data_IF_743485176163
#
_entry.id   IF_743485176163
#
_cell.length_a   1.000
_cell.length_b   1.000
_cell.length_c   1.000
_cell.angle_alpha   90.00
_cell.angle_beta   90.00
_cell.angle_gamma   90.00
#
_symmetry.space_group_name_H-M   'P 1'
#
loop_
_entity.id
_entity.type
_entity.pdbx_description
1 polymer ?
#
# COMPACT_ATOMS: atom_id res chain seq x y z
N UNK A 1 -7.03 -42.51 -11.98
CA UNK A 1 -7.43 -41.76 -11.87
C UNK A 1 -6.89 -40.89 -13.57
N UNK A 2 -5.63 -40.15 -13.25
CA UNK A 2 -5.06 -39.56 -14.17
C UNK A 2 -5.48 -40.13 -15.35
N UNK A 3 -4.55 -41.66 -15.94
CA UNK A 3 -4.40 -42.66 -16.77
C UNK A 3 -6.22 -42.53 -17.24
N UNK A 4 -6.91 -43.07 -16.40
CA UNK A 4 -8.26 -43.01 -16.77
C UNK A 4 -9.05 -41.99 -17.80
N UNK A 5 -8.82 -40.45 -17.11
CA UNK A 5 -8.93 -39.17 -18.03
C UNK A 5 -8.00 -39.10 -18.96
N UNK A 6 -6.57 -39.07 -18.82
CA UNK A 6 -6.03 -39.30 -19.89
C UNK A 6 -6.71 -40.29 -21.23
N UNK A 7 -7.19 -41.51 -21.21
CA UNK A 7 -7.86 -42.16 -22.31
C UNK A 7 -9.10 -41.33 -22.65
N UNK A 8 -9.62 -40.34 -22.20
CA UNK A 8 -10.48 -40.08 -22.59
C UNK A 8 -10.40 -38.43 -22.42
N UNK A 9 -9.33 -37.65 -22.86
CA UNK A 9 -8.98 -36.41 -23.13
C UNK A 9 -8.73 -36.09 -24.74
N UNK A 10 -9.46 -37.22 -25.92
CA UNK A 10 -9.39 -36.82 -26.59
C UNK A 10 -10.16 -36.67 -28.03
N UNK A 11 -10.26 -35.63 -28.28
CA UNK A 11 -11.47 -35.13 -29.44
C UNK A 11 -12.54 -34.68 -28.84
N UNK A 12 -13.83 -33.93 -29.59
CA UNK A 12 -14.91 -33.11 -28.92
C UNK A 12 -15.83 -33.98 -28.16
N UNK A 13 -15.59 -34.11 -27.01
CA UNK A 13 -16.96 -35.00 -26.04
C UNK A 13 -17.40 -33.83 -25.19
N UNK A 14 -18.98 -34.10 -25.10
CA UNK A 14 -19.23 -33.25 -23.89
C UNK A 14 -19.08 -33.50 -22.41
N UNK A 15 -18.06 -34.54 -22.14
CA UNK A 15 -17.61 -34.31 -20.53
C UNK A 15 -16.29 -33.58 -20.60
N UNK A 16 -15.75 -33.09 -21.19
CA UNK A 16 -14.26 -32.78 -21.87
C UNK A 16 -14.27 -31.35 -20.65
N UNK A 17 -15.11 -30.47 -20.64
CA UNK A 17 -14.62 -29.39 -20.11
C UNK A 17 -14.85 -30.15 -18.41
N UNK A 18 -15.63 -30.91 -18.09
CA UNK A 18 -15.32 -31.41 -16.47
C UNK A 18 -14.02 -32.24 -16.43
N UNK A 19 -13.53 -32.65 -17.26
CA UNK A 19 -12.08 -33.71 -17.17
C UNK A 19 -11.44 -32.72 -16.80
N UNK A 20 -11.09 -31.53 -17.99
CA UNK A 20 -10.25 -30.34 -17.61
C UNK A 20 -10.14 -30.23 -16.51
N UNK A 21 -11.53 -29.81 -15.72
CA UNK A 21 -11.69 -28.79 -14.29
C UNK A 21 -11.08 -29.76 -13.28
N UNK A 22 -11.24 -31.13 -13.28
CA UNK A 22 -10.54 -32.75 -12.55
C UNK A 22 -9.24 -32.26 -12.25
N UNK A 23 -8.49 -32.18 -13.74
CA UNK A 23 -7.23 -31.90 -13.71
C UNK A 23 -6.76 -30.95 -13.22
N UNK A 24 -7.72 -29.61 -13.08
CA UNK A 24 -6.95 -28.26 -12.46
C UNK A 24 -7.62 -28.45 -10.62
N UNK A 25 -8.12 -29.07 -10.33
CA UNK A 25 -8.59 -29.32 -9.10
C UNK A 25 -7.85 -30.18 -8.46
N UNK A 26 -7.04 -30.97 -8.83
CA UNK A 26 -5.83 -31.96 -9.15
C UNK A 26 -4.90 -31.27 -8.76
N UNK A 27 -4.61 -30.48 -9.48
CA UNK A 27 -3.14 -29.45 -9.75
C UNK A 27 -3.17 -28.60 -8.51
N UNK A 28 -4.52 -27.95 -8.33
CA UNK A 28 -4.56 -27.19 -6.74
C UNK A 28 -4.06 -27.53 -6.07
N UNK A 29 -4.62 -29.48 -5.72
CA UNK A 29 -4.54 -30.04 -4.47
C UNK A 29 -3.26 -30.74 -4.36
N UNK A 30 -2.59 -31.14 -4.89
CA UNK A 30 -1.19 -31.93 -5.04
C UNK A 30 -0.24 -31.54 -6.63
N UNK A 31 0.33 -30.25 -6.10
CA UNK A 31 1.17 -29.76 -6.73
C UNK A 31 2.57 -30.51 -7.44
N UNK A 32 2.98 -31.60 -6.32
CA UNK A 32 4.22 -32.26 -6.48
C UNK A 32 3.65 -33.57 -7.62
N UNK A 33 2.56 -34.08 -7.45
CA UNK A 33 2.18 -35.33 -8.33
C UNK A 33 1.65 -34.36 -9.21
N UNK A 34 1.10 -33.82 -9.38
CA UNK A 34 0.29 -32.99 -10.94
C UNK A 34 1.67 -32.57 -12.01
N UNK A 35 2.46 -31.79 -10.99
CA UNK A 35 3.61 -30.75 -12.21
C UNK A 35 4.48 -31.99 -13.07
N UNK A 36 4.84 -33.03 -13.18
CA UNK A 36 5.16 -34.06 -13.67
C UNK A 36 4.96 -34.33 -15.11
N UNK A 37 3.61 -34.77 -14.54
CA UNK A 37 2.40 -35.15 -15.60
C UNK A 37 2.14 -33.78 -16.70
N UNK A 38 2.45 -32.11 -16.55
CA UNK A 38 2.10 -31.68 -17.43
C UNK A 38 1.89 -31.64 -18.50
N UNK A 39 3.21 -32.29 -19.17
CA UNK A 39 3.67 -32.79 -20.92
C UNK A 39 2.50 -33.23 -21.88
N UNK A 40 2.09 -34.27 -20.65
CA UNK A 40 0.69 -35.03 -21.06
C UNK A 40 -0.57 -34.62 -21.18
N UNK A 41 -0.53 -33.76 -19.96
CA UNK A 41 -1.84 -32.94 -19.84
C UNK A 41 -1.82 -31.60 -21.20
N UNK A 42 -0.75 -30.82 -21.28
CA UNK A 42 -0.72 -29.81 -22.41
C UNK A 42 -1.07 -30.57 -23.83
N UNK A 43 -0.09 -31.64 -24.12
CA UNK A 43 0.10 -32.18 -25.71
C UNK A 43 -1.94 -32.70 -26.29
N UNK A 44 -2.64 -32.69 -24.92
CA UNK A 44 -3.90 -33.58 -25.09
C UNK A 44 -4.93 -32.44 -25.37
N UNK A 45 -4.43 -31.31 -24.14
CA UNK A 45 -5.25 -30.03 -24.08
C UNK A 45 -4.96 -29.11 -25.32
N UNK A 46 -3.95 -28.79 -25.83
CA UNK A 46 -3.64 -27.68 -26.98
C UNK A 46 -4.24 -27.77 -28.43
N UNK A 47 -4.42 -29.15 -28.89
CA UNK A 47 -5.15 -29.18 -30.29
C UNK A 47 -6.48 -28.69 -29.69
N UNK A 48 -7.22 -28.87 -29.15
CA UNK A 48 -8.80 -28.39 -28.75
C UNK A 48 -9.19 -27.11 -28.18
N UNK A 49 -7.86 -26.65 -27.70
CA UNK A 49 -7.77 -25.00 -26.94
C UNK A 49 -8.80 -24.32 -28.26
N UNK A 50 -8.43 -23.95 -29.73
CA UNK A 50 -9.11 -23.16 -30.49
C UNK A 50 -9.97 -23.44 -31.13
N UNK A 51 -10.96 -24.35 -30.46
CA UNK A 51 -12.54 -24.82 -31.02
C UNK A 51 -13.49 -24.42 -29.82
N UNK A 52 -12.93 -23.88 -28.40
CA UNK A 52 -13.36 -23.91 -27.34
C UNK A 52 -14.33 -22.71 -27.29
N UNK A 53 -15.84 -23.28 -27.01
CA UNK A 53 -16.75 -22.13 -27.43
C UNK A 53 -16.79 -21.30 -26.29
N UNK A 54 -17.07 -20.67 -26.29
CA UNK A 54 -17.05 -19.13 -25.18
C UNK A 54 -17.91 -19.30 -23.40
N UNK A 55 -18.64 -20.19 -23.54
CA UNK A 55 -19.37 -20.99 -22.64
C UNK A 55 -18.30 -21.80 -21.61
N UNK A 56 -17.72 -22.37 -22.20
CA UNK A 56 -16.20 -23.22 -21.71
C UNK A 56 -14.99 -22.92 -21.21
N UNK A 57 -14.80 -21.59 -21.97
CA UNK A 57 -13.69 -20.72 -22.49
C UNK A 57 -12.45 -20.78 -20.47
N UNK A 58 -13.67 -19.89 -19.64
CA UNK A 58 -13.39 -19.96 -18.46
C UNK A 58 -12.49 -21.08 -17.62
N UNK A 59 -13.40 -22.03 -17.61
CA UNK A 59 -12.80 -23.40 -17.18
C UNK A 59 -10.98 -23.57 -17.48
N UNK A 60 -11.29 -23.70 -18.88
CA UNK A 60 -10.01 -24.05 -19.64
C UNK A 60 -8.70 -22.88 -18.88
N UNK A 61 -9.36 -21.70 -19.01
CA UNK A 61 -8.43 -20.82 -18.42
C UNK A 61 -8.20 -20.94 -17.18
N UNK A 62 -9.27 -21.04 -16.14
CA UNK A 62 -8.76 -21.49 -14.81
C UNK A 62 -8.19 -22.74 -14.27
N UNK A 63 -8.27 -24.04 -15.52
CA UNK A 63 -7.17 -25.06 -15.38
C UNK A 63 -5.74 -24.83 -16.21
N UNK A 64 -5.15 -24.09 -16.91
CA UNK A 64 -4.23 -23.11 -17.38
C UNK A 64 -3.59 -22.24 -16.03
N UNK A 65 -4.40 -21.73 -15.50
CA UNK A 65 -3.66 -20.92 -14.10
C UNK A 65 -3.50 -21.86 -12.94
N UNK A 66 -3.97 -23.12 -12.50
CA UNK A 66 -4.00 -24.18 -11.75
C UNK A 66 -2.57 -25.02 -12.13
N UNK A 67 -2.46 -25.11 -13.68
CA UNK A 67 -1.47 -25.85 -13.95
C UNK A 67 -0.14 -25.29 -13.74
N UNK A 68 0.02 -23.56 -13.83
CA UNK A 68 1.29 -23.22 -13.90
C UNK A 68 1.48 -22.43 -12.26
N UNK A 69 0.40 -22.77 -11.40
CA UNK A 69 0.53 -22.09 -10.28
C UNK A 69 1.32 -23.55 -9.60
N UNK A 70 0.79 -24.80 -10.16
CA UNK A 70 1.29 -26.26 -9.40
C UNK A 70 3.01 -26.11 -9.79
N UNK A 71 2.92 -25.48 -11.15
CA UNK A 71 4.69 -25.65 -11.37
C UNK A 71 5.42 -24.07 -10.69
N UNK A 72 4.51 -23.46 -9.89
CA UNK A 72 5.35 -22.25 -9.60
C UNK A 72 5.53 -23.13 -7.68
N UNK A 73 4.52 -23.76 -7.42
CA UNK A 73 4.68 -24.59 -6.21
C UNK A 73 5.84 -24.94 -5.98
N UNK A 74 5.94 -26.11 -7.35
CA UNK A 74 7.04 -27.57 -7.69
C UNK A 74 8.38 -26.87 -7.37
N UNK A 75 8.69 -25.48 -7.82
CA UNK A 75 9.60 -25.09 -7.86
C UNK A 75 10.68 -24.90 -7.19
N UNK A 76 9.84 -24.45 -5.57
CA UNK A 76 9.96 -24.51 -4.56
C UNK A 76 11.13 -25.26 -4.07
N UNK A 77 10.58 -26.83 -4.61
CA UNK A 77 11.61 -27.77 -3.77
C UNK A 77 12.04 -28.60 -4.57
N UNK A 78 11.94 -28.25 -6.25
CA UNK A 78 12.36 -28.69 -7.31
C UNK A 78 12.56 -27.97 -7.99
N UNK A 79 14.00 -28.14 -8.86
CA UNK A 79 14.38 -27.04 -10.39
C UNK A 79 13.36 -27.19 -11.48
N UNK A 80 12.63 -26.66 -11.89
CA UNK A 80 11.55 -26.67 -13.06
C UNK A 80 12.60 -26.72 -14.46
N UNK A 81 14.03 -26.95 -14.49
CA UNK A 81 14.60 -26.74 -15.62
C UNK A 81 14.31 -28.16 -16.28
N UNK A 82 14.33 -29.21 -15.48
CA UNK A 82 14.72 -30.55 -15.86
C UNK A 82 13.00 -31.29 -16.35
N UNK A 83 11.93 -30.31 -15.91
CA UNK A 83 10.75 -30.93 -16.56
C UNK A 83 10.23 -29.97 -17.44
N UNK A 84 10.62 -28.35 -17.85
CA UNK A 84 9.76 -27.26 -18.96
C UNK A 84 11.16 -28.07 -19.49
N UNK A 85 10.74 -28.68 -20.31
CA UNK A 85 12.02 -29.00 -21.80
C UNK A 85 11.16 -28.46 -22.99
N UNK A 86 11.99 -28.12 -23.88
CA UNK A 86 11.17 -27.41 -25.29
C UNK A 86 9.71 -27.49 -25.65
N UNK A 87 9.62 -28.58 -25.79
CA UNK A 87 7.92 -29.32 -26.03
C UNK A 87 7.16 -28.56 -24.61
N UNK A 88 7.57 -28.50 -23.61
CA UNK A 88 6.34 -27.80 -22.40
C UNK A 88 6.43 -26.23 -22.38
N UNK A 89 7.80 -25.71 -22.91
CA UNK A 89 7.46 -24.68 -23.22
C UNK A 89 6.74 -23.95 -24.23
N UNK A 90 7.07 -24.57 -25.52
CA UNK A 90 6.51 -24.67 -26.79
C UNK A 90 4.54 -24.28 -26.74
N UNK A 91 4.24 -25.43 -25.75
CA UNK A 91 2.87 -25.19 -25.66
C UNK A 91 2.40 -24.98 -24.65
N UNK A 92 2.82 -24.17 -23.92
CA UNK A 92 2.55 -22.97 -22.96
C UNK A 92 2.39 -21.48 -24.03
N UNK A 93 3.74 -21.56 -24.35
CA UNK A 93 3.63 -20.23 -25.24
C UNK A 93 2.68 -20.64 -26.40
N UNK A 94 2.11 -21.48 -26.99
CA UNK A 94 0.86 -21.47 -27.88
C UNK A 94 -0.33 -21.34 -27.09
N UNK A 95 -0.75 -21.93 -26.04
CA UNK A 95 -1.27 -21.35 -25.45
C UNK A 95 -1.74 -20.14 -24.73
N UNK A 96 -0.80 -19.58 -24.31
CA UNK A 96 -0.58 -17.96 -23.86
C UNK A 96 -0.75 -17.17 -25.40
N UNK A 97 -0.15 -17.05 -26.49
CA UNK A 97 -0.57 -16.51 -27.31
C UNK A 97 -1.89 -16.60 -28.12
N UNK A 98 -2.56 -17.73 -27.66
CA UNK A 98 -3.79 -17.86 -28.13
C UNK A 98 -4.60 -17.14 -26.88
N UNK A 99 -4.37 -17.53 -25.69
CA UNK A 99 -5.33 -16.52 -24.40
C UNK A 99 -5.31 -15.05 -24.56
N UNK A 100 -4.19 -14.59 -24.69
CA UNK A 100 -3.55 -13.38 -25.00
C UNK A 100 -4.52 -12.43 -26.80
N UNK A 101 -4.63 -13.49 -27.54
CA UNK A 101 -4.95 -12.72 -28.87
C UNK A 101 -5.98 -12.36 -28.84
N UNK A 102 -7.15 -13.86 -28.42
CA UNK A 102 -8.45 -14.25 -28.64
C UNK A 102 -9.33 -14.39 -27.71
N UNK A 103 -9.08 -14.99 -26.61
CA UNK A 103 -9.76 -14.84 -25.07
C UNK A 103 -9.46 -13.81 -24.42
N UNK A 104 -8.75 -13.09 -24.19
CA UNK A 104 -8.49 -11.76 -23.45
C UNK A 104 -9.11 -10.38 -23.80
N UNK A 105 -9.49 -10.66 -25.44
CA UNK A 105 -10.38 -9.82 -25.78
C UNK A 105 -11.23 -9.79 -25.93
N UNK A 106 -12.06 -11.15 -25.71
CA UNK A 106 -13.45 -11.54 -25.71
C UNK A 106 -14.79 -10.67 -24.70
N UNK A 107 -15.74 -10.76 -25.81
CA UNK A 107 -16.77 -9.41 -25.28
C UNK A 107 -17.80 -9.88 -23.60
N UNK A 108 -17.54 -11.05 -23.18
CA UNK A 108 -17.60 -12.04 -22.39
C UNK A 108 -16.42 -11.34 -21.02
N UNK A 109 -17.35 -10.70 -20.31
CA UNK A 109 -16.42 -10.20 -19.00
C UNK A 109 -15.72 -11.53 -18.22
N UNK A 110 -16.29 -12.70 -17.83
CA UNK A 110 -15.79 -13.69 -17.17
C UNK A 110 -15.05 -14.47 -18.31
N UNK A 111 -15.10 -14.67 -18.83
CA UNK A 111 -13.76 -15.18 -20.44
C UNK A 111 -13.04 -14.14 -20.08
N UNK A 112 -12.69 -12.92 -20.13
CA UNK A 112 -11.30 -11.65 -19.89
C UNK A 112 -10.98 -12.08 -18.57
N UNK A 113 -11.93 -12.33 -17.26
CA UNK A 113 -11.11 -12.29 -15.93
C UNK A 113 -10.20 -13.28 -15.99
N UNK A 114 -11.15 -14.48 -16.50
CA UNK A 114 -10.44 -16.02 -16.22
C UNK A 114 -9.11 -16.16 -16.84
N UNK A 115 -8.82 -15.24 -18.24
CA UNK A 115 -7.83 -15.53 -19.08
C UNK A 115 -6.59 -14.42 -18.67
N UNK A 116 -7.44 -13.27 -17.99
CA UNK A 116 -6.16 -12.75 -17.35
C UNK A 116 -5.42 -13.43 -16.07
N UNK A 117 -6.30 -13.84 -15.12
CA UNK A 117 -5.89 -14.90 -13.99
C UNK A 117 -5.06 -15.51 -14.59
N UNK A 118 -5.09 -16.54 -15.52
CA UNK A 118 -4.68 -17.41 -16.24
C UNK A 118 -3.25 -16.68 -16.20
N UNK A 119 -3.02 -15.74 -17.71
CA UNK A 119 -2.22 -14.73 -18.18
C UNK A 119 -0.77 -14.77 -17.14
N UNK A 120 -1.67 -14.04 -16.35
CA UNK A 120 -0.81 -13.78 -14.58
C UNK A 120 -0.10 -14.78 -14.64
N UNK A 121 -0.75 -15.80 -13.92
CA UNK A 121 0.34 -17.39 -13.90
C UNK A 121 1.43 -17.80 -14.93
N UNK A 122 1.10 -17.77 -16.35
CA UNK A 122 1.97 -18.02 -17.09
C UNK A 122 3.13 -17.00 -17.53
N UNK A 123 3.08 -15.60 -17.25
CA UNK A 123 4.00 -14.71 -17.72
C UNK A 123 5.92 -15.43 -17.32
N UNK A 124 5.76 -15.67 -16.30
CA UNK A 124 6.89 -16.44 -15.81
C UNK A 124 7.55 -17.89 -16.05
N UNK A 125 6.81 -18.48 -17.12
CA UNK A 125 6.73 -19.59 -17.53
C UNK A 125 7.14 -19.60 -18.63
N UNK A 126 6.86 -18.67 -19.48
CA UNK A 126 7.01 -18.55 -20.79
C UNK A 126 8.53 -17.72 -21.13
N UNK A 127 9.18 -18.01 -22.72
CA UNK A 127 10.60 -17.65 -22.76
C UNK A 127 10.27 -15.78 -22.73
N UNK A 128 11.32 -15.11 -22.36
CA UNK A 128 11.45 -13.61 -22.44
C UNK A 128 11.27 -12.75 -23.76
N UNK A 129 11.88 -13.36 -24.89
CA UNK A 129 11.80 -12.60 -26.12
C UNK A 129 10.27 -12.77 -26.62
N UNK A 130 9.12 -13.79 -26.17
CA UNK A 130 7.76 -13.59 -25.91
C UNK A 130 7.28 -12.94 -25.74
N UNK A 131 7.56 -13.13 -24.01
CA UNK A 131 7.05 -12.19 -23.10
C UNK A 131 7.61 -10.66 -23.80
N UNK A 132 8.23 -10.55 -23.93
CA UNK A 132 8.69 -9.49 -24.40
C UNK A 132 7.71 -8.52 -25.51
N UNK A 133 7.97 -9.77 -26.43
CA UNK A 133 6.39 -8.88 -27.62
C UNK A 133 5.53 -9.02 -27.18
N UNK A 134 4.72 -9.81 -26.10
CA UNK A 134 3.39 -9.70 -25.52
C UNK A 134 3.05 -8.94 -25.16
N UNK A 135 3.92 -7.80 -23.85
CA UNK A 135 4.24 -6.70 -23.51
C UNK A 135 3.41 -5.44 -23.94
N UNK A 136 3.11 -4.99 -25.15
CA UNK A 136 2.54 -3.81 -25.50
C UNK A 136 1.20 -4.23 -25.85
N UNK A 137 0.23 -5.90 -25.96
CA UNK A 137 -0.91 -5.93 -25.62
C UNK A 137 -1.46 -6.18 -24.24
N UNK A 138 -0.71 -7.38 -23.38
CA UNK A 138 -0.85 -7.82 -22.38
C UNK A 138 -1.07 -6.50 -21.06
N UNK A 139 -0.17 -5.76 -21.19
CA UNK A 139 -0.20 -4.32 -19.82
C UNK A 139 -1.51 -3.54 -20.36
N UNK A 140 -1.98 -3.38 -21.26
CA UNK A 140 -2.97 -2.44 -21.26
C UNK A 140 -4.88 -3.50 -21.60
N UNK A 141 -4.36 -4.95 -21.64
CA UNK A 141 -5.50 -5.73 -21.60
C UNK A 141 -6.10 -6.19 -20.31
N UNK A 142 -4.81 -5.92 -19.36
CA UNK A 142 -4.53 -5.80 -17.57
C UNK A 142 -5.21 -4.57 -17.10
N UNK A 143 -4.69 -3.71 -17.45
CA UNK A 143 -5.00 -2.33 -17.47
C UNK A 143 -6.44 -1.73 -17.28
N UNK A 144 -7.41 -2.22 -18.60
CA UNK A 144 -8.56 -1.81 -18.61
C UNK A 144 -9.55 -2.61 -17.70
N UNK A 145 -9.06 -3.79 -16.89
CA UNK A 145 -10.03 -4.71 -15.76
C UNK A 145 -9.98 -3.39 -14.61
N UNK A 146 -9.02 -2.25 -14.36
CA UNK A 146 -9.19 -1.47 -13.42
C UNK A 146 -10.51 -0.72 -13.35
N UNK A 147 -11.46 -0.49 -14.32
CA UNK A 147 -12.53 -0.10 -15.06
C UNK A 147 -13.70 -0.43 -14.55
N UNK A 148 -13.26 -2.45 -13.31
CA UNK A 148 -14.41 -2.77 -13.06
C UNK A 148 -14.78 -3.09 -11.23
N UNK A 149 -15.48 -3.76 -11.29
CA UNK A 149 -15.59 -4.43 -9.75
C UNK A 149 -14.65 -4.53 -9.07
N UNK A 150 -14.56 -4.61 -7.54
CA UNK A 150 -13.42 -4.86 -6.71
C UNK A 150 -12.97 -5.86 -6.71
N UNK A 151 -13.76 -7.44 -7.00
CA UNK A 151 -13.08 -8.68 -7.37
C UNK A 151 -11.91 -8.36 -7.93
N UNK A 152 -12.56 -7.89 -9.18
CA UNK A 152 -11.65 -7.69 -10.95
C UNK A 152 -10.43 -7.11 -10.59
N UNK A 153 -10.27 -5.87 -10.03
CA UNK A 153 -9.18 -5.24 -9.78
C UNK A 153 -8.10 -5.83 -8.81
N UNK A 154 -8.81 -6.66 -7.97
CA UNK A 154 -7.88 -7.76 -7.30
C UNK A 154 -7.56 -8.66 -7.90
N UNK A 155 -7.91 -9.27 -8.57
CA UNK A 155 -7.47 -10.07 -9.70
C UNK A 155 -6.50 -9.43 -10.83
N UNK A 156 -6.96 -8.59 -11.17
CA UNK A 156 -5.89 -7.98 -12.36
C UNK A 156 -4.94 -7.36 -11.68
N UNK A 157 -4.93 -6.68 -10.29
CA UNK A 157 -3.76 -6.57 -9.36
C UNK A 157 -2.41 -7.39 -9.24
N UNK A 158 -3.10 -8.71 -8.94
CA UNK A 158 -2.25 -10.33 -8.93
C UNK A 158 -1.74 -10.22 -10.48
N UNK A 159 -2.18 -10.19 -11.20
CA UNK A 159 -2.16 -10.49 -12.42
C UNK A 159 -0.78 -9.70 -12.54
N UNK A 160 -1.06 -8.46 -12.65
CA UNK A 160 -0.01 -7.23 -13.23
C UNK A 160 1.02 -7.49 -12.43
N UNK A 161 1.16 -7.72 -10.45
CA UNK A 161 2.53 -8.26 -9.87
C UNK A 161 2.94 -8.62 -10.38
N UNK A 162 2.14 -10.18 -10.54
CA UNK A 162 3.10 -11.36 -11.38
C UNK A 162 3.98 -10.84 -12.62
N UNK A 163 3.41 -10.50 -13.78
CA UNK A 163 3.69 -9.67 -14.95
C UNK A 163 4.92 -8.92 -14.17
N UNK A 164 4.77 -8.16 -13.52
CA UNK A 164 5.59 -7.08 -13.38
C UNK A 164 7.51 -7.71 -12.80
N UNK A 165 6.93 -8.89 -11.57
CA UNK A 165 8.06 -10.19 -11.15
C UNK A 165 8.85 -10.57 -12.56
N UNK A 166 7.51 -11.22 -13.00
CA UNK A 166 8.76 -12.05 -14.92
C UNK A 166 9.29 -10.64 -15.38
N UNK A 167 9.15 -9.30 -15.34
CA UNK A 167 9.60 -8.68 -16.41
C UNK A 167 10.51 -7.87 -15.95
N UNK A 168 10.28 -7.79 -14.68
CA UNK A 168 12.09 -6.80 -14.14
C UNK A 168 12.83 -7.35 -13.30
N UNK A 169 12.59 -8.60 -12.54
CA UNK A 169 13.11 -9.03 -11.69
C UNK A 169 14.06 -10.68 -12.24
N UNK A 170 14.13 -10.92 -13.37
CA UNK A 170 14.42 -11.80 -13.86
C UNK A 170 16.15 -11.64 -14.00
N UNK A 171 16.58 -13.10 -13.46
CA UNK A 171 17.95 -12.74 -13.37
C UNK A 171 18.51 -13.32 -14.69
N UNK A 172 18.17 -13.53 -15.76
CA UNK A 172 18.56 -13.86 -17.03
C UNK A 172 18.69 -12.67 -17.94
N UNK A 173 18.40 -11.21 -17.31
CA UNK A 173 18.91 -10.22 -18.27
C UNK A 173 17.98 -9.13 -17.72
N UNK A 174 18.54 -7.56 -18.21
CA UNK A 174 18.05 -6.76 -17.90
C UNK A 174 16.39 -6.71 -18.25
N UNK A 175 15.55 -5.57 -17.47
CA UNK A 175 14.23 -5.14 -17.40
C UNK A 175 13.80 -5.30 -18.67
N UNK A 176 12.58 -6.31 -18.72
CA UNK A 176 12.10 -5.87 -20.34
C UNK A 176 10.97 -4.69 -20.32
N UNK A 177 10.89 -4.13 -18.95
CA UNK A 177 10.09 -2.49 -19.48
C UNK A 177 10.98 -1.74 -18.71
N UNK A 178 11.27 -0.29 -19.54
CA UNK A 178 11.46 0.77 -19.26
C UNK A 178 10.86 1.66 -17.99
N UNK A 179 11.70 2.33 -17.40
CA UNK A 179 10.59 3.03 -16.49
C UNK A 179 9.64 4.00 -16.97
N UNK A 180 9.77 4.46 -18.02
CA UNK A 180 8.73 5.29 -18.81
C UNK A 180 7.55 4.57 -19.10
N UNK A 181 7.83 3.34 -19.74
CA UNK A 181 6.60 2.30 -19.60
C UNK A 181 5.61 2.18 -18.58
N UNK A 182 6.48 1.94 -16.98
CA UNK A 182 6.23 2.03 -16.30
C UNK A 182 5.17 3.41 -15.40
N UNK A 183 5.34 4.45 -16.17
CA UNK A 183 4.51 5.39 -15.64
C UNK A 183 3.04 5.54 -15.05
N UNK A 184 2.71 5.06 -16.86
CA UNK A 184 1.22 4.39 -17.33
C UNK A 184 0.48 3.93 -15.65
N UNK A 185 1.13 2.60 -15.94
CA UNK A 185 0.78 1.32 -14.80
C UNK A 185 0.45 2.15 -12.95
N UNK A 186 1.84 2.95 -12.91
CA UNK A 186 1.58 3.68 -11.15
C UNK A 186 0.75 4.66 -11.44
N UNK A 187 0.80 5.37 -12.25
CA UNK A 187 -0.45 6.17 -11.95
C UNK A 187 -1.63 5.91 -11.82
N UNK A 188 -2.07 4.35 -12.41
CA UNK A 188 -3.64 3.78 -12.53
C UNK A 188 -3.58 3.52 -10.90
N UNK A 189 -1.87 2.59 -10.14
CA UNK A 189 -2.12 1.80 -9.37
C UNK A 189 -2.39 2.70 -8.09
N UNK A 190 -2.09 4.16 -8.45
CA UNK A 190 -2.12 4.90 -6.93
C UNK A 190 -3.53 5.47 -6.48
N UNK A 191 -3.82 5.73 -6.97
CA UNK A 191 -5.71 5.58 -6.78
C UNK A 191 -6.66 4.50 -6.42
N UNK A 192 -6.03 3.49 -6.85
CA UNK A 192 -6.28 2.07 -6.14
C UNK A 192 -5.72 1.56 -4.10
N UNK A 193 -4.81 2.38 -4.38
CA UNK A 193 -4.29 2.15 -2.74
C UNK A 193 -5.64 3.31 -2.01
N UNK A 194 -5.58 4.25 -2.62
CA UNK A 194 -6.35 5.39 -1.90
C UNK A 194 -8.43 4.31 -1.58
N UNK A 195 -8.58 4.00 -2.72
CA UNK A 195 -9.97 2.88 -2.34
C UNK A 195 -9.85 2.49 -1.88
N UNK A 196 -8.61 1.51 -1.15
CA UNK A 196 -8.43 0.09 -0.22
C UNK A 196 -8.06 0.41 0.78
N UNK A 197 -7.31 1.92 1.59
CA UNK A 197 -6.77 1.40 2.30
C UNK A 197 -7.80 1.89 4.18
N UNK A 198 -9.44 2.40 3.66
CA UNK A 198 -10.19 1.90 4.50
C UNK A 198 -11.36 1.71 4.53
N UNK A 199 -11.87 0.64 3.85
CA UNK A 199 -13.03 0.22 4.21
C UNK A 199 -13.46 -0.92 5.60
N UNK A 200 -13.95 -0.01 6.52
CA UNK A 200 -14.67 -1.06 7.51
C UNK A 200 -15.41 -1.85 7.02
N UNK A 201 -16.00 -1.74 6.25
CA UNK A 201 -17.49 -3.05 5.80
C UNK A 201 -16.69 -4.53 6.26
N UNK A 202 -17.28 -4.92 6.55
CA UNK A 202 -16.93 -6.82 7.24
C UNK A 202 -16.34 -7.84 6.08
N UNK A 203 -16.85 -7.40 4.70
CA UNK A 203 -16.58 -8.30 4.19
C UNK A 203 -15.87 -7.70 2.65
N UNK A 204 -15.94 -6.53 2.70
CA UNK A 204 -14.85 -6.03 1.62
C UNK A 204 -13.50 -5.64 2.46
N UNK A 205 -13.59 -5.63 3.51
CA UNK A 205 -12.32 -5.10 4.35
C UNK A 205 -11.34 -6.00 3.84
N UNK A 206 -11.66 -7.57 3.84
CA UNK A 206 -10.49 -8.22 3.72
C UNK A 206 -10.01 -8.51 2.12
N UNK A 207 -11.08 -7.90 1.23
CA UNK A 207 -10.22 -8.32 -0.34
C UNK A 207 -9.69 -6.93 -0.07
N UNK A 208 -10.45 -5.49 0.11
CA UNK A 208 -9.54 -4.28 0.00
C UNK A 208 -8.15 -4.23 0.68
N UNK A 209 -8.11 -4.73 2.04
CA UNK A 209 -6.93 -5.11 2.20
C UNK A 209 -5.90 -5.57 1.21
N UNK A 210 -6.71 -7.03 1.00
CA UNK A 210 -5.73 -7.78 0.20
C UNK A 210 -4.84 -7.23 -1.48
N UNK A 211 -6.07 -6.32 -1.62
CA UNK A 211 -5.98 -5.24 -2.92
C UNK A 211 -4.64 -3.93 -2.55
N UNK A 212 -5.10 -3.63 -1.44
CA UNK A 212 -3.85 -2.53 -0.99
C UNK A 212 -2.54 -3.14 -0.46
N UNK A 213 -2.58 -4.38 -0.18
CA UNK A 213 -0.95 -4.96 -0.12
C UNK A 213 -0.31 -5.46 -1.62
N UNK A 214 -1.18 -6.16 -2.33
CA UNK A 214 -1.00 -6.64 -3.76
C UNK A 214 -0.22 -5.43 -4.36
N UNK A 215 -1.41 -4.00 -4.20
CA UNK A 215 -0.66 -2.67 -4.84
C UNK A 215 0.57 -2.22 -4.62
N UNK A 216 0.98 -2.76 -3.25
CA UNK A 216 2.85 -2.47 -2.55
C UNK A 216 3.34 -2.90 -3.40
N UNK A 217 2.99 -4.69 -3.15
CA UNK A 217 4.01 -5.46 -3.45
C UNK A 217 4.43 -4.97 -5.29
N UNK A 218 3.88 -4.32 -5.95
CA UNK A 218 4.04 -3.93 -7.76
C UNK A 218 4.75 -2.65 -7.43
N UNK A 219 4.60 -2.12 -6.48
CA UNK A 219 5.37 -0.74 -6.21
C UNK A 219 7.09 -1.13 -6.16
N UNK A 220 7.34 -1.76 -4.81
CA UNK A 220 8.19 -2.23 -4.24
C UNK A 220 8.72 -3.60 -5.72
N UNK A 221 8.47 -4.24 -6.33
CA UNK A 221 9.10 -4.58 -7.60
C UNK A 221 9.31 -3.56 -8.27
N UNK A 222 8.66 -2.49 -9.07
CA UNK A 222 9.57 -1.31 -9.50
C UNK A 222 10.91 -0.82 -8.64
N UNK A 223 10.37 -0.63 -7.60
CA UNK A 223 11.46 -0.16 -6.96
C UNK A 223 12.97 -0.66 -6.39
N UNK A 224 12.82 -1.78 -6.53
CA UNK A 224 14.24 -2.57 -6.01
C UNK A 224 14.43 -2.37 -7.59
N UNK A 225 14.40 -2.53 -8.51
CA UNK A 225 14.55 -2.53 -10.00
C UNK A 225 15.19 -0.75 -10.66
N UNK A 226 14.08 -0.09 -10.72
CA UNK A 226 14.11 1.73 -10.42
C UNK A 226 14.24 2.88 -9.57
N UNK A 227 14.34 2.57 -8.13
CA UNK A 227 14.43 3.12 -6.94
C UNK A 227 14.34 4.47 -7.35
N UNK A 228 15.38 5.42 -8.10
CA UNK A 228 15.74 6.63 -8.23
C UNK A 228 14.22 6.96 -8.90
N UNK A 229 14.11 6.69 -10.34
CA UNK A 229 12.81 7.44 -10.95
C UNK A 229 11.55 7.01 -10.28
N UNK A 230 11.61 6.05 -9.49
CA UNK A 230 10.15 5.89 -8.49
C UNK A 230 10.23 6.75 -7.30
N UNK A 231 11.17 7.41 -6.84
CA UNK A 231 11.16 8.01 -5.72
C UNK A 231 10.75 9.84 -6.31
N UNK A 232 11.37 9.95 -7.57
CA UNK A 232 11.34 11.48 -8.38
C UNK A 232 9.63 11.07 -8.74
N UNK A 233 9.11 10.30 -9.49
CA UNK A 233 7.62 9.96 -9.89
C UNK A 233 6.75 10.02 -8.63
N UNK A 234 6.62 9.47 -7.42
CA UNK A 234 6.23 9.28 -6.50
C UNK A 234 6.21 11.04 -5.75
N UNK A 235 7.43 11.74 -5.58
CA UNK A 235 7.29 13.28 -4.91
C UNK A 235 6.77 14.15 -5.88
N UNK A 236 6.66 14.01 -7.43
CA UNK A 236 5.93 14.77 -8.45
C UNK A 236 4.49 14.60 -8.01
N UNK A 237 3.97 13.52 -7.87
CA UNK A 237 2.54 12.98 -7.27
C UNK A 237 2.02 13.45 -6.11
N UNK A 238 2.80 13.82 -5.22
CA UNK A 238 2.49 14.30 -3.96
C UNK A 238 2.61 15.92 -4.29
N UNK A 239 3.49 16.55 -5.50
CA UNK A 239 3.04 18.50 -5.76
C UNK A 239 1.94 18.30 -6.56
N UNK A 240 1.06 17.55 -7.32
CA UNK A 240 0.29 18.03 -7.98
C UNK A 240 -1.02 18.30 -7.59
N UNK A 241 -1.36 18.17 -6.29
CA UNK A 241 -2.31 18.78 -5.50
C UNK A 241 -3.68 17.76 -5.90
N UNK A 242 -3.53 16.95 -6.85
CA UNK A 242 -4.86 15.60 -6.81
C UNK A 242 -5.16 15.26 -5.74
N UNK A 243 -5.53 15.06 -4.91
CA UNK A 243 -5.97 14.26 -3.99
C UNK A 243 -5.92 12.74 -3.95
N UNK A 244 -6.53 11.87 -4.85
CA UNK A 244 -5.92 10.52 -4.89
C UNK A 244 -4.75 9.86 -5.20
N UNK A 245 -4.40 10.87 -6.00
CA UNK A 245 -2.72 10.83 -6.53
C UNK A 245 -1.56 10.83 -5.51
N UNK A 246 -1.60 12.09 -4.44
CA UNK A 246 -1.03 12.24 -3.79
C UNK A 246 -1.02 11.42 -2.06
N UNK A 247 -2.36 11.22 -2.01
CA UNK A 247 -3.08 10.35 -1.10
C UNK A 247 -2.43 8.67 -1.26
N UNK A 248 -2.60 8.08 -2.36
CA UNK A 248 -2.02 7.17 -2.99
C UNK A 248 0.26 7.11 -2.96
N UNK A 249 0.38 7.76 -3.36
CA UNK A 249 1.93 8.39 -3.20
C UNK A 249 2.29 8.55 -2.04
N UNK A 250 1.71 8.60 -0.63
CA UNK A 250 2.33 9.03 0.66
C UNK A 250 1.93 7.57 1.27
N UNK A 251 0.68 6.84 0.33
CA UNK A 251 0.97 5.91 1.06
C UNK A 251 1.75 4.57 0.76
N UNK A 252 1.86 4.68 -0.60
CA UNK A 252 3.26 4.19 -1.00
C UNK A 252 4.64 4.38 -0.65
N UNK A 253 5.03 5.65 -0.33
CA UNK A 253 6.12 6.71 0.32
C UNK A 253 5.77 5.89 1.72
N UNK A 254 5.08 5.36 2.29
CA UNK A 254 5.08 5.12 3.95
C UNK A 254 5.64 3.29 3.67
N UNK A 255 4.99 2.93 2.41
CA UNK A 255 5.54 1.50 2.83
C UNK A 255 7.07 1.12 2.25
N UNK A 256 7.14 1.93 1.35
CA UNK A 256 8.93 1.72 0.79
C UNK A 256 9.78 2.06 1.27
N UNK A 257 9.75 3.80 2.20
CA UNK A 257 10.74 4.17 2.70
C UNK A 257 11.69 2.97 3.62
N UNK A 258 10.73 1.95 4.52
CA UNK A 258 11.72 1.11 5.20
C UNK A 258 12.40 0.28 4.58
N UNK A 259 11.57 -0.31 3.25
CA UNK A 259 12.28 -1.18 2.39
C UNK A 259 13.39 -0.93 1.31
N UNK A 260 13.22 -0.04 0.79
CA UNK A 260 13.94 1.35 0.17
C UNK A 260 15.17 2.22 0.91
N UNK A 261 15.68 1.58 2.06
CA UNK A 261 16.31 2.99 2.78
C UNK A 261 17.72 3.23 2.16
N UNK A 262 18.70 2.00 1.97
CA UNK A 262 19.73 2.25 1.12
C UNK A 262 19.69 3.22 -0.10
N UNK A 263 18.83 3.00 -0.65
CA UNK A 263 18.67 3.75 -2.29
C UNK A 263 18.32 4.95 -2.32
N UNK A 264 17.18 5.60 -1.04
CA UNK A 264 16.34 6.69 -0.61
C UNK A 264 17.25 7.70 0.33
N UNK A 265 17.78 6.90 1.05
CA UNK A 265 18.83 7.96 2.36
C UNK A 265 19.29 8.40 1.26
N UNK A 266 19.97 9.17 0.36
CA UNK A 266 20.84 10.27 -0.57
C UNK A 266 20.01 11.02 -0.35
N UNK A 267 18.30 10.90 -0.57
CA UNK A 267 17.36 11.81 -1.03
C UNK A 267 16.58 12.36 0.06
N UNK A 268 16.92 12.28 1.33
CA UNK A 268 16.21 12.68 2.34
C UNK A 268 15.51 14.21 2.09
N UNK A 269 16.78 15.40 2.12
CA UNK A 269 16.54 16.92 1.86
C UNK A 269 15.10 16.81 0.56
N UNK A 270 15.57 15.91 -0.34
CA UNK A 270 14.20 16.06 -1.13
C UNK A 270 12.65 15.76 -0.51
N UNK A 271 12.76 14.53 -0.03
CA UNK A 271 11.56 14.14 0.69
C UNK A 271 11.04 14.85 1.59
N UNK A 272 12.45 15.28 2.64
CA UNK A 272 11.67 15.95 3.62
C UNK A 272 11.02 18.16 3.64
N UNK A 273 11.83 18.49 2.12
CA UNK A 273 11.21 19.58 1.57
C UNK A 273 9.96 19.39 1.32
N UNK A 274 9.35 17.97 0.80
CA UNK A 274 8.11 17.80 0.00
C UNK A 274 7.30 17.54 0.97
N UNK A 275 7.62 17.02 2.13
CA UNK A 275 6.48 16.75 3.36
C UNK A 275 6.30 18.23 3.84
N UNK A 276 7.20 19.09 4.16
CA UNK A 276 6.89 20.47 4.75
C UNK A 276 6.01 20.93 3.89
N UNK A 277 5.85 20.75 2.53
CA UNK A 277 4.93 21.50 2.04
C UNK A 277 3.43 21.17 1.79
N UNK A 278 3.33 19.88 2.25
CA UNK A 278 2.05 19.27 2.77
C UNK A 278 1.42 19.19 4.19
N UNK A 279 2.54 20.21 4.88
CA UNK A 279 2.21 20.18 6.51
C UNK A 279 0.62 20.76 6.19
N UNK A 280 0.29 21.75 5.10
CA UNK A 280 -0.57 23.05 4.80
C UNK A 280 -1.70 22.63 4.04
N UNK A 281 -1.90 20.88 3.77
CA UNK A 281 -2.85 20.10 3.20
C UNK A 281 -4.12 19.97 3.69
N UNK A 282 -5.33 20.13 3.64
CA UNK A 282 -6.30 20.61 3.62
C UNK A 282 -7.52 19.19 4.10
N UNK A 283 -6.77 18.17 3.19
CA UNK A 283 -7.96 17.04 2.77
C UNK A 283 -7.03 16.37 4.65
N UNK A 284 -8.29 16.06 5.34
CA UNK A 284 -8.06 14.76 6.43
C UNK A 284 -7.51 13.63 5.91
N UNK A 285 -7.99 13.03 4.97
CA UNK A 285 -7.35 11.91 4.34
C UNK A 285 -6.20 11.73 3.96
N UNK A 286 -5.87 13.02 3.65
CA UNK A 286 -3.83 13.48 2.84
C UNK A 286 -3.22 13.62 4.51
N UNK A 287 -3.80 14.01 5.66
CA UNK A 287 -3.09 14.70 6.74
C UNK A 287 -2.80 13.26 7.26
N UNK A 288 -4.26 12.55 7.35
CA UNK A 288 -3.99 11.43 8.30
C UNK A 288 -2.55 10.20 7.63
N UNK A 289 -2.64 10.24 6.22
CA UNK A 289 -1.47 9.33 5.77
C UNK A 289 0.02 9.91 6.23
N UNK A 290 -0.38 11.38 6.07
CA UNK A 290 1.05 12.02 6.17
C UNK A 290 1.46 12.33 7.81
N UNK A 291 0.45 12.01 8.48
CA UNK A 291 0.85 11.61 9.87
C UNK A 291 1.47 10.46 9.89
N UNK A 292 1.12 9.44 9.54
CA UNK A 292 1.83 7.77 8.95
C UNK A 292 2.92 8.01 9.11
N UNK A 293 3.27 8.94 7.47
CA UNK A 293 4.44 8.85 7.49
C UNK A 293 5.27 9.52 7.78
N UNK A 294 5.41 10.95 8.60
CA UNK A 294 6.09 11.37 9.29
C UNK A 294 6.87 10.53 10.22
N UNK A 295 5.98 9.67 11.04
CA UNK A 295 6.13 8.63 12.07
C UNK A 295 7.17 7.48 11.71
N UNK A 296 6.99 7.13 10.02
CA UNK A 296 8.16 6.09 9.70
C UNK A 296 8.88 6.95 9.22
N UNK A 297 9.04 8.48 8.63
CA UNK A 297 10.38 9.08 8.65
C UNK A 297 11.11 8.90 9.79
N UNK A 298 10.53 9.53 11.08
CA UNK A 298 11.39 9.40 12.16
C UNK A 298 12.32 8.08 12.64
N UNK A 299 11.55 7.32 12.21
CA UNK A 299 11.66 5.71 13.00
C UNK A 299 13.08 5.80 11.52
N UNK A 300 13.22 6.39 10.48
CA UNK A 300 14.85 6.04 9.55
C UNK A 300 15.51 7.18 9.79
N UNK A 301 15.20 8.03 10.77
CA UNK A 301 16.09 9.09 10.89
C UNK A 301 16.15 10.36 10.17
N UNK A 302 14.97 10.42 9.48
CA UNK A 302 14.46 11.82 8.58
C UNK A 302 14.23 12.65 9.21
N UNK A 303 14.03 12.92 10.53
CA UNK A 303 13.65 14.36 11.02
C UNK A 303 15.29 14.62 11.43
N UNK A 304 15.82 15.76 11.23
CA UNK A 304 16.77 16.18 11.84
C UNK A 304 16.93 18.10 12.69
N UNK A 305 17.07 18.44 13.20
CA UNK A 305 17.20 20.05 13.50
C UNK A 305 15.58 20.40 13.17
N UNK A 306 15.95 21.68 12.79
CA UNK A 306 14.48 22.35 12.40
C UNK A 306 13.38 22.23 11.45
N UNK A 307 13.49 20.81 10.40
CA UNK A 307 12.74 20.40 9.80
C UNK A 307 12.12 19.39 10.92
N UNK A 308 12.91 18.88 11.37
CA UNK A 308 12.00 17.69 12.66
C UNK A 308 10.90 18.29 13.49
N UNK A 309 11.59 19.84 14.10
CA UNK A 309 10.56 20.44 15.03
C UNK A 309 9.79 21.10 14.26
N UNK A 310 9.35 21.24 12.78
CA UNK A 310 8.24 21.84 12.15
C UNK A 310 7.32 20.26 11.82
N UNK A 311 7.61 18.60 11.94
CA UNK A 311 6.65 17.75 11.93
C UNK A 311 6.25 17.49 13.19
N UNK A 312 7.28 17.86 14.28
CA UNK A 312 6.85 17.57 15.52
C UNK A 312 5.68 18.07 16.07
N UNK A 313 5.39 19.21 15.64
CA UNK A 313 4.09 20.74 15.80
C UNK A 313 3.48 19.93 15.27
N UNK A 314 3.61 19.77 13.47
CA UNK A 314 2.39 19.15 12.81
C UNK A 314 1.37 18.42 13.69
N UNK A 315 2.52 16.90 14.44
CA UNK A 315 1.83 15.95 14.95
C UNK A 315 0.68 16.38 16.09
N UNK A 316 1.66 17.26 16.37
CA UNK A 316 0.71 18.19 18.03
C UNK A 316 -0.16 18.81 17.63
N UNK A 317 -0.37 20.10 16.50
CA UNK A 317 -1.47 20.49 16.18
C UNK A 317 -2.38 19.54 15.95
N UNK A 318 -2.28 18.34 14.89
CA UNK A 318 -3.49 17.45 14.84
C UNK A 318 -3.72 16.42 15.86
N UNK A 319 -2.81 16.75 17.13
CA UNK A 319 -3.16 16.13 18.62
C UNK A 319 -4.27 17.17 19.19
N UNK A 320 -4.39 17.98 18.49
CA UNK A 320 -5.74 19.50 19.67
C UNK A 320 -6.75 19.48 18.69
N UNK A 321 -6.83 18.41 17.11
CA UNK A 321 -8.14 18.70 16.87
C UNK A 321 -9.11 18.58 17.66
N UNK A 322 -10.44 19.11 17.48
CA UNK A 322 -11.91 18.95 18.04
C UNK A 322 -12.78 18.14 18.04
N UNK A 323 -13.32 17.34 18.39
CA UNK A 323 -14.18 16.45 17.84
C UNK A 323 -15.10 17.59 17.33
N UNK A 324 -15.48 17.31 16.31
CA UNK A 324 -16.65 17.88 15.03
C UNK A 324 -17.68 16.70 15.47
N UNK A 325 -19.00 17.34 15.73
CA UNK A 325 -20.03 16.25 16.78
C UNK A 325 -20.18 15.81 15.28
N UNK A 326 -21.09 14.39 15.37
CA UNK A 326 -21.46 13.78 14.32
C UNK A 326 -22.38 14.30 13.04
N UNK A 327 -23.12 15.13 13.75
CA UNK A 327 -24.60 16.30 12.85
C UNK A 327 -23.72 17.27 12.28
N UNK A 328 -23.03 17.55 11.98
CA UNK A 328 -22.34 18.03 10.33
C UNK A 328 -22.56 17.13 8.88
N UNK A 329 -22.49 16.19 9.25
CA UNK A 329 -21.98 15.17 7.83
C UNK A 329 -23.38 14.52 7.84
N UNK A 330 -24.54 14.57 8.13
CA UNK A 330 -26.11 14.05 7.79
C UNK A 330 -26.62 15.51 6.57
N UNK A 331 -26.12 16.53 7.58
CA UNK A 331 -26.53 17.53 6.02
C UNK A 331 -26.49 18.23 5.02
N UNK A 332 -25.21 17.70 4.66
CA UNK A 332 -24.39 17.72 3.55
C UNK A 332 -24.75 16.67 2.61
N UNK A 333 -24.96 15.38 3.07
CA UNK A 333 -25.77 14.16 2.26
C UNK A 333 -26.82 14.22 1.43
N UNK A 334 -27.67 15.37 2.29
CA UNK A 334 -28.84 15.70 1.49
C UNK A 334 -28.78 16.75 0.20
N UNK A 335 -27.39 17.25 -0.20
CA UNK A 335 -28.16 18.61 -1.02
C UNK A 335 -26.94 18.11 -2.31
N UNK A 336 -26.52 17.12 -2.12
CA UNK A 336 -25.40 16.62 -3.28
C UNK A 336 -26.07 15.66 -4.44
N UNK A 337 -27.79 15.33 -4.03
CA UNK A 337 -28.89 14.47 -4.92
C UNK A 337 -28.84 15.07 -6.11
N UNK A 338 -29.23 16.28 -6.24
CA UNK A 338 -29.62 17.42 -7.11
C UNK A 338 -28.70 18.14 -8.40
N UNK A 339 -28.02 17.40 -9.26
CA UNK A 339 -27.56 17.72 -10.03
C UNK A 339 -26.31 16.60 -11.03
N UNK A 340 -27.73 16.03 -12.34
CA UNK A 340 -26.95 15.06 -13.00
C UNK A 340 -26.37 16.14 -13.92
N UNK A 341 -24.31 14.98 -13.52
CA UNK A 341 -23.94 14.80 -14.79
C UNK A 341 -22.84 13.71 -14.95
N UNK A 342 -22.68 13.08 -15.74
CA UNK A 342 -23.03 11.62 -15.78
C UNK A 342 -21.20 11.97 -15.74
N UNK A 343 -20.73 11.24 -14.06
CA UNK A 343 -19.23 11.21 -14.38
C UNK A 343 -18.77 9.69 -13.55
N UNK A 344 -18.08 9.32 -14.02
CA UNK A 344 -17.57 7.92 -13.90
C UNK A 344 -17.43 7.52 -13.00
N UNK A 345 -18.70 6.66 -11.84
CA UNK A 345 -18.53 6.18 -10.89
C UNK A 345 -17.40 5.88 -10.02
N UNK A 346 -16.46 5.19 -10.47
CA UNK A 346 -15.74 5.14 -9.56
C UNK A 346 -14.77 6.65 -9.20
N UNK A 347 -14.90 7.79 -9.39
CA UNK A 347 -14.20 8.92 -8.61
C UNK A 347 -15.01 9.23 -7.68
N UNK A 348 -16.39 9.25 -8.09
CA UNK A 348 -17.48 10.01 -7.25
C UNK A 348 -17.18 8.63 -5.69
N UNK A 349 -16.48 7.37 -5.63
CA UNK A 349 -16.27 6.85 -4.19
C UNK A 349 -14.75 6.86 -4.01
N UNK A 350 -14.25 8.00 -4.91
CA UNK A 350 -12.78 7.88 -4.34
C UNK A 350 -12.67 9.16 -3.45
N UNK A 351 -13.32 10.13 -3.84
CA UNK A 351 -13.82 11.70 -2.86
C UNK A 351 -14.41 11.11 -2.07
N UNK A 352 -15.44 10.88 -1.77
CA UNK A 352 -16.19 10.04 -0.55
C UNK A 352 -15.52 9.42 0.73
N UNK A 353 -14.70 8.54 -0.27
CA UNK A 353 -13.91 7.57 0.82
C UNK A 353 -12.62 8.35 1.35
N UNK A 354 -11.62 9.23 1.29
CA UNK A 354 -10.80 10.04 1.57
C UNK A 354 -11.43 10.99 2.27
N UNK A 355 -12.93 11.92 2.17
CA UNK A 355 -13.50 12.25 2.80
C UNK A 355 -14.12 12.13 4.37
N UNK A 356 -14.30 10.63 4.02
CA UNK A 356 -14.45 9.80 5.25
C UNK A 356 -14.08 9.44 6.63
N UNK A 357 -12.76 10.36 6.05
CA UNK A 357 -11.52 10.50 7.80
C UNK A 357 -12.40 11.05 8.69
N UNK A 358 -12.48 11.09 9.73
CA UNK A 358 -13.09 11.93 10.96
C UNK A 358 -11.78 12.84 12.09
N UNK A 359 -12.27 13.52 12.16
CA UNK A 359 -11.36 14.53 12.95
C UNK A 359 -10.53 13.68 14.07
N UNK A 360 -10.84 12.92 14.55
CA UNK A 360 -10.97 11.55 15.87
C UNK A 360 -9.85 10.53 15.26
N UNK A 361 -10.26 10.67 14.08
CA UNK A 361 -9.39 8.93 14.10
C UNK A 361 -7.95 9.63 13.44
N UNK A 362 -7.70 11.19 12.43
CA UNK A 362 -6.52 11.82 12.54
C UNK A 362 -5.37 12.18 14.13
N UNK A 363 -6.62 12.47 15.00
CA UNK A 363 -5.87 12.77 16.35
C UNK A 363 -5.56 11.98 17.18
N UNK A 364 -6.17 10.51 16.78
CA UNK A 364 -6.31 9.32 17.84
C UNK A 364 -4.35 8.48 16.90
N UNK A 365 -4.20 8.61 15.89
CA UNK A 365 -3.10 8.27 14.86
C UNK A 365 -2.10 9.61 15.36
N UNK A 366 -2.03 10.70 15.71
CA UNK A 366 -1.16 11.49 15.57
C UNK A 366 -1.07 11.38 17.28
N UNK A 367 -2.17 11.09 18.27
CA UNK A 367 -1.63 11.07 19.58
C UNK A 367 -0.61 9.67 19.83
N UNK A 368 -1.31 8.51 19.27
CA UNK A 368 -0.47 7.15 18.87
C UNK A 368 0.76 7.64 18.57
N UNK A 369 0.99 8.28 17.22
CA UNK A 369 2.20 8.76 16.60
C UNK A 369 3.49 9.20 16.98
N UNK A 370 3.32 10.33 18.26
CA UNK A 370 3.87 11.25 18.77
C UNK A 370 4.80 10.25 20.22
N UNK A 371 3.70 9.42 20.44
CA UNK A 371 3.68 8.36 21.88
C UNK A 371 5.05 7.63 21.09
N UNK A 372 4.63 6.82 20.23
CA UNK A 372 5.26 5.83 19.58
C UNK A 372 6.93 6.90 19.24
N UNK A 373 7.07 7.75 18.65
CA UNK A 373 8.35 8.61 18.42
C UNK A 373 9.13 8.37 19.40
N UNK A 374 8.27 8.72 20.49
CA UNK A 374 8.92 9.51 22.22
C UNK A 374 9.40 8.43 22.55
N UNK A 375 8.76 6.84 22.44
CA UNK A 375 8.78 6.11 23.32
C UNK A 375 9.58 5.04 22.52
N UNK A 376 10.11 4.84 21.67
CA UNK A 376 10.97 3.88 20.46
C UNK A 376 11.68 4.56 19.35
N UNK A 377 12.26 5.59 19.51
CA UNK A 377 13.32 6.34 18.63
C UNK A 377 13.86 6.92 19.53
N UNK A 378 15.23 6.65 20.33
CA UNK A 378 16.22 7.17 20.93
C UNK A 378 16.68 8.40 19.93
N UNK A 379 17.00 7.94 19.26
CA UNK A 379 17.78 9.32 18.22
C UNK A 379 16.90 10.62 18.29
N UNK A 380 15.32 10.38 18.00
CA UNK A 380 14.31 11.68 18.16
C UNK A 380 14.30 12.80 19.57
N UNK A 381 15.13 11.87 20.41
CA UNK A 381 15.37 12.56 21.58
C UNK A 381 15.66 14.05 21.40
N UNK A 382 16.86 14.29 20.90
CA UNK A 382 17.64 15.79 20.56
C UNK A 382 16.77 16.56 19.85
N UNK A 383 15.47 15.91 19.11
CA UNK A 383 14.34 16.48 18.41
C UNK A 383 13.04 16.98 19.13
N UNK A 384 12.56 16.45 20.25
CA UNK A 384 11.79 16.32 21.08
C UNK A 384 12.26 17.45 22.38
N UNK A 385 12.99 17.22 22.44
CA UNK A 385 14.09 17.57 24.08
C UNK A 385 14.75 18.59 23.36
N UNK A 386 14.63 20.07 23.83
CA UNK A 386 13.86 20.63 24.64
C UNK A 386 12.56 21.54 23.64
N UNK A 387 12.02 20.85 22.50
CA UNK A 387 11.46 21.51 22.13
C UNK A 387 9.63 21.31 22.14
N UNK A 388 9.36 20.08 22.89
CA UNK A 388 8.45 19.82 23.51
C UNK A 388 7.49 21.20 24.21
N UNK A 389 8.70 21.86 24.97
CA UNK A 389 8.18 22.83 26.09
C UNK A 389 7.46 23.84 25.40
N UNK A 390 8.03 24.12 24.18
CA UNK A 390 7.15 25.18 23.52
C UNK A 390 6.41 24.97 22.94
N UNK A 391 5.41 23.86 22.97
CA UNK A 391 3.94 23.37 22.83
C UNK A 391 3.03 23.37 23.92
N UNK A 392 3.59 23.59 25.12
CA UNK A 392 2.56 24.08 26.26
C UNK A 392 1.90 25.44 26.13
N UNK A 393 2.50 25.99 26.01
CA UNK A 393 2.29 27.67 25.99
C UNK A 393 1.68 28.05 24.85
N UNK A 394 1.09 27.52 23.56
CA UNK A 394 -0.11 28.54 22.65
C UNK A 394 -0.88 27.76 23.20
N UNK A 395 -2.11 28.97 22.80
CA UNK A 395 -3.51 28.30 22.69
C UNK A 395 -4.36 27.07 22.32
N UNK A 396 -3.54 26.96 20.74
CA UNK A 396 -4.11 26.32 19.95
C UNK A 396 -3.48 25.30 20.53
N UNK A 397 -2.80 25.12 20.84
CA UNK A 397 -2.30 23.46 21.35
C UNK A 397 -2.83 23.10 22.98
N UNK A 398 -3.97 23.87 23.38
CA UNK A 398 -4.46 23.29 24.94
C UNK A 398 -4.73 21.95 24.52
N UNK A 399 -5.43 21.79 23.61
CA UNK A 399 -6.31 20.55 23.36
C UNK A 399 -5.42 18.94 23.45
N UNK A 400 -4.10 19.34 23.15
CA UNK A 400 -3.10 18.44 23.02
C UNK A 400 -1.83 18.28 24.06
N UNK A 401 -2.19 19.27 25.46
CA UNK A 401 -1.44 18.89 26.18
C UNK A 401 -0.99 18.26 27.10
N UNK A 402 -1.95 17.62 27.04
CA UNK A 402 -2.38 16.22 27.92
C UNK A 402 -1.23 15.15 26.73
N UNK A 403 -1.14 14.92 25.88
CA UNK A 403 -0.33 14.05 25.01
C UNK A 403 1.32 14.61 24.84
N UNK A 404 1.27 16.06 24.98
CA UNK A 404 2.47 16.50 25.15
C UNK A 404 3.04 16.28 26.76
N UNK A 405 2.64 16.41 27.67
CA UNK A 405 2.76 16.13 29.34
C UNK A 405 3.17 14.83 29.20
N UNK A 406 2.46 13.84 28.48
CA UNK A 406 2.67 12.51 28.52
C UNK A 406 3.97 12.05 27.75
N UNK A 407 4.29 12.37 26.55
CA UNK A 407 6.27 12.64 26.25
C UNK A 407 7.25 13.11 26.75
N UNK A 408 6.91 14.17 27.68
CA UNK A 408 7.82 14.76 28.05
C UNK A 408 8.14 13.78 29.29
N UNK A 409 6.75 13.20 30.33
CA UNK A 409 7.26 12.41 31.69
C UNK A 409 8.00 11.29 30.47
N UNK A 410 8.05 11.02 29.71
CA UNK A 410 8.56 9.59 29.45
C UNK A 410 9.78 9.75 28.82
N UNK A 411 10.25 11.42 28.38
CA UNK A 411 12.03 11.94 28.26
C UNK A 411 12.48 11.70 29.52
N UNK A 412 11.70 12.31 30.58
CA UNK A 412 12.34 12.91 31.62
C UNK A 412 12.81 11.45 32.03
N UNK A 413 11.99 10.16 32.06
CA UNK A 413 11.92 9.12 32.93
C UNK A 413 13.37 8.39 32.34
N UNK A 414 13.57 8.55 30.83
CA UNK A 414 14.69 7.48 30.45
C UNK A 414 15.98 8.35 30.85
N UNK A 415 16.18 10.07 31.32
CA UNK A 415 16.93 10.64 31.68
C UNK A 415 17.07 10.99 32.99
N UNK A 416 16.70 10.20 33.63
CA UNK A 416 16.53 10.59 35.63
C UNK A 416 18.26 10.01 35.71
N UNK A 417 18.91 9.74 35.20
CA UNK A 417 20.45 9.71 35.37
C UNK A 417 21.23 10.57 34.93
N UNK A 418 20.68 11.77 33.78
CA UNK A 418 21.62 12.80 33.65
C UNK A 418 21.02 14.38 33.84
N UNK A 419 20.13 14.45 34.88
CA UNK A 419 19.29 16.01 34.99
C UNK A 419 20.29 17.07 34.56
N UNK A 420 21.25 17.41 34.97
CA UNK A 420 22.22 18.29 34.84
C UNK A 420 22.34 19.15 33.54
N UNK A 421 22.14 17.83 32.60
CA UNK A 421 22.41 17.90 31.41
C UNK A 421 21.14 18.50 30.20
N UNK A 422 20.13 18.17 31.17
CA UNK A 422 18.77 18.80 30.39
C UNK A 422 18.40 20.61 30.58
N UNK A 423 19.00 20.68 31.81
CA UNK A 423 18.84 22.11 32.36
C UNK A 423 19.87 23.01 31.73
N UNK A 424 21.40 22.28 31.18
CA UNK A 424 21.71 22.81 30.25
C UNK A 424 21.16 23.30 28.80
N UNK A 425 20.83 22.19 28.26
CA UNK A 425 20.12 22.25 26.93
C UNK A 425 18.77 23.01 27.19
N UNK A 426 18.25 23.23 28.16
CA UNK A 426 16.91 23.96 27.94
C UNK A 426 17.70 25.83 28.20
N UNK A 427 19.08 26.04 29.08
CA UNK A 427 19.12 26.99 29.26
C UNK A 427 20.12 27.75 27.51
N UNK A 428 20.75 26.56 27.31
CA UNK A 428 21.27 27.20 26.03
C UNK A 428 20.27 27.91 24.42
N UNK A 429 19.46 27.67 24.49
CA UNK A 429 18.11 28.21 24.08
C UNK A 429 17.11 28.91 24.51
N UNK A 430 17.30 30.17 23.61
CA UNK A 430 15.98 31.73 24.19
C UNK A 430 15.01 31.33 23.39
N UNK A 431 14.91 30.59 23.20
CA UNK A 431 13.43 30.21 22.74
C UNK A 431 12.40 29.63 23.06
N UNK A 432 13.00 28.63 23.96
CA UNK A 432 12.24 27.95 25.70
C UNK A 432 11.51 28.81 26.39
N UNK A 433 10.60 28.44 26.76
CA UNK A 433 9.79 29.25 27.81
C UNK A 433 10.14 28.99 29.42
N UNK A 434 10.47 29.97 30.26
CA UNK A 434 11.12 30.59 31.28
C UNK A 434 9.53 29.16 32.21
N UNK A 435 10.64 28.56 32.95
CA UNK A 435 9.75 27.43 33.92
C UNK A 435 8.59 28.02 34.70
N UNK A 436 8.61 29.41 35.20
CA UNK A 436 7.57 29.90 35.61
C UNK A 436 6.24 30.23 34.61
N UNK A 437 6.57 30.45 33.37
CA UNK A 437 5.58 30.41 32.63
C UNK A 437 4.65 29.23 32.28
N UNK A 438 5.11 28.32 32.30
CA UNK A 438 5.39 27.14 31.88
C UNK A 438 4.46 25.99 33.39
N UNK A 439 4.87 26.59 34.74
CA UNK A 439 4.10 26.58 35.55
C UNK A 439 2.47 27.03 36.11
N UNK A 440 2.50 28.51 35.36
CA UNK A 440 1.30 29.37 35.21
C UNK A 440 0.94 28.63 34.07
N UNK A 441 0.82 28.16 32.92
CA UNK A 441 0.41 27.52 32.20
C UNK A 441 -0.46 26.58 32.52
N UNK A 442 0.32 25.26 33.26
CA UNK A 442 0.20 24.05 33.95
C UNK A 442 -0.82 24.52 34.56
N UNK A 443 -1.16 25.40 35.91
CA UNK A 443 -1.85 25.54 36.42
C UNK A 443 -3.47 25.76 35.73
N UNK A 444 -3.01 26.85 35.09
CA UNK A 444 -4.04 27.01 34.33
C UNK A 444 -5.03 25.69 33.56
N UNK A 445 -4.54 25.32 32.99
CA UNK A 445 -4.80 23.82 32.48
C UNK A 445 -5.75 22.89 33.58
N UNK A 446 -5.25 22.82 34.45
CA UNK A 446 -5.41 21.73 35.61
C UNK A 446 -7.23 22.67 36.56
N UNK A 447 -7.54 23.98 35.91
CA UNK A 447 -9.23 24.20 35.67
C UNK A 447 -10.37 23.25 35.50
N UNK A 448 -9.70 22.38 34.31
CA UNK A 448 -10.65 21.26 33.94
C UNK A 448 -10.02 19.86 33.44
N UNK A 449 -9.93 19.33 34.67
CA UNK A 449 -9.11 17.88 35.08
C UNK A 449 -9.85 16.68 34.01
N UNK A 450 -11.24 17.45 33.85
CA UNK A 450 -11.81 15.84 32.75
C UNK A 450 -11.93 16.57 31.56
N UNK A 451 -10.99 17.69 30.85
CA UNK A 451 -10.95 17.74 29.29
C UNK A 451 -10.04 16.46 28.91
N UNK A 452 -10.55 15.43 28.04
CA UNK A 452 -9.76 14.49 27.39
C UNK A 452 -9.18 13.83 28.46
N UNK A 453 -9.59 12.73 29.47
CA UNK A 453 -9.98 12.13 30.45
C UNK A 453 -8.57 12.08 31.53
N UNK A 454 -7.42 12.28 31.00
CA UNK A 454 -6.18 12.01 31.25
C UNK A 454 -5.34 13.26 31.81
N UNK A 455 -5.90 14.30 31.50
CA UNK A 455 -4.90 16.13 31.12
C UNK A 455 -4.40 16.13 32.82
N UNK A 456 -5.30 16.02 33.74
CA UNK A 456 -4.57 16.14 35.11
C UNK A 456 -3.76 15.45 35.22
N UNK A 457 -3.76 14.11 35.23
CA UNK A 457 -2.95 12.91 35.83
C UNK A 457 -1.99 13.28 35.00
N UNK A 458 -1.34 13.71 33.52
CA UNK A 458 0.03 13.74 32.59
C UNK A 458 0.42 15.01 33.13
N UNK A 459 -0.06 16.12 33.21
CA UNK A 459 0.16 17.50 33.92
C UNK A 459 0.93 17.45 35.52
N UNK A 460 0.60 16.90 36.13
CA UNK A 460 0.59 16.46 37.74
C UNK A 460 2.09 15.67 38.07
N UNK A 461 2.14 14.56 36.51
CA UNK A 461 3.63 13.38 36.46
C UNK A 461 4.71 14.48 36.21
N UNK A 462 4.68 15.09 34.80
CA UNK A 462 5.49 16.28 34.34
C UNK A 462 6.09 17.66 35.72
N UNK A 463 5.12 17.98 36.53
CA UNK A 463 5.38 18.78 37.44
C UNK A 463 6.20 18.51 38.36
N UNK A 464 6.45 17.08 38.63
CA UNK A 464 7.62 16.52 39.89
C UNK A 464 9.12 16.92 38.80
N UNK A 465 8.71 16.87 37.89
CA UNK A 465 10.25 16.77 36.76
C UNK A 465 10.62 18.51 36.31
N UNK A 466 9.60 19.27 36.37
CA UNK A 466 9.95 20.74 35.69
C UNK A 466 10.47 21.64 37.17
N UNK A 467 8.82 21.55 38.51
CA UNK A 467 9.50 22.33 39.23
C UNK A 467 10.32 22.30 40.38
N UNK A 468 10.79 20.94 40.50
CA UNK A 468 11.86 21.05 41.59
C UNK A 468 13.49 20.77 40.91
N UNK A 469 13.12 21.40 40.16
CA UNK A 469 14.85 21.94 39.95
C UNK A 469 15.01 23.43 39.21
#
# INVERSE_FOLDING_TARGET
MMEEIFLHLSGPHSALPAMVQILADFASFDALQFTPQLKGVLSRVLPILGNVRDVHRPIFANAFKCWCQACWQYDVDFPLFSLLDGDVISFLNSAFELLLRVWATSRDLKVRTSTIEALGQMVGLIPRIQLKAALPRLVPTILDLYKKDQDVVFLATCSLHNLLNASLLSESGPPLLDFEDLTLILSILLPVVCINNNSKDCADFSLGLKTYNEVQHCFLTVGVVYPEDLFVFLLNKCRLKEQPLTFGALCVFKHLLPRLLEAWHSKRPSLVEAVTVLLEERSLGVRKVLSELIVVMASHCYLIGPSGELFVEYLVCNCALKDQGRDDFESSKEFSKSSGTYYPFQNKRLEVKIEAVCSTELRTICEKGLLLITITIPEMEHVLWPFLLKMIIPRDYTDAVATVCKCISELCRRRSSHSDVMLSECKDRTDIPHPQELFARLLVLLHNPLARELLATQILTVRGFLIFT
#
